data_IF_385460863288
#
_entry.id   IF_385460863288
#
_cell.length_a   1.000
_cell.length_b   1.000
_cell.length_c   1.000
_cell.angle_alpha   90.00
_cell.angle_beta   90.00
_cell.angle_gamma   90.00
#
_symmetry.space_group_name_H-M   'P 1'
#
loop_
_entity.id
_entity.type
_entity.pdbx_description
1 polymer ?
#
# COMPACT_ATOMS: atom_id res chain seq x y z
N UNK A 1 2.67 11.41 -25.11
CA UNK A 1 1.78 10.19 -24.73
C UNK A 1 0.03 10.45 -24.20
N UNK A 2 -0.87 9.99 -24.80
CA UNK A 2 -2.46 10.12 -23.77
C UNK A 2 -2.49 9.54 -22.23
N UNK A 3 -1.90 10.65 -21.29
CA UNK A 3 -1.50 9.89 -19.86
C UNK A 3 -3.35 10.17 -19.28
N UNK A 4 -4.22 10.52 -20.12
CA UNK A 4 -5.81 10.57 -19.11
C UNK A 4 -6.88 10.64 -20.28
N UNK A 5 -6.87 9.55 -20.73
CA UNK A 5 -8.30 9.13 -21.42
C UNK A 5 -8.82 8.97 -19.84
N UNK A 6 -10.02 10.00 -19.97
CA UNK A 6 -11.44 10.39 -19.57
C UNK A 6 -12.21 8.59 -19.30
N UNK A 7 -12.22 8.41 -18.11
CA UNK A 7 -12.93 6.83 -17.92
C UNK A 7 -12.01 5.66 -18.03
N UNK A 8 -10.57 6.21 -18.52
CA UNK A 8 -9.76 4.94 -17.84
C UNK A 8 -9.67 4.58 -16.59
N UNK A 9 -9.70 2.98 -16.27
CA UNK A 9 -9.42 2.29 -15.33
C UNK A 9 -8.41 1.54 -15.34
N UNK A 10 -8.18 1.33 -14.36
CA UNK A 10 -7.44 0.13 -13.83
C UNK A 10 -6.90 -0.28 -12.09
N UNK A 11 -6.41 -0.78 -12.21
CA UNK A 11 -5.41 -1.47 -10.69
C UNK A 11 -3.99 -2.19 -10.37
N UNK A 12 -3.48 -1.58 -8.94
CA UNK A 12 -2.03 -2.23 -9.04
C UNK A 12 -2.45 -2.68 -7.63
N UNK A 13 -1.43 -3.78 -7.16
CA UNK A 13 -1.10 -4.29 -5.14
C UNK A 13 -0.44 -3.47 -5.18
N UNK A 14 -0.44 -3.06 -3.41
CA UNK A 14 0.72 -2.66 -2.85
C UNK A 14 1.10 -4.33 -2.11
N UNK A 15 2.32 -4.41 -1.62
CA UNK A 15 2.77 -5.27 -1.01
C UNK A 15 3.76 -4.78 0.05
N UNK A 16 3.35 -5.02 1.57
CA UNK A 16 4.55 -4.59 2.25
C UNK A 16 5.20 -6.33 3.33
N UNK A 17 5.93 -6.00 3.20
CA UNK A 17 6.95 -7.01 4.09
C UNK A 17 7.78 -6.99 5.37
N UNK A 18 7.17 -7.15 6.07
CA UNK A 18 8.52 -7.03 7.35
C UNK A 18 8.90 -8.61 8.05
N UNK A 19 9.87 -8.95 8.95
CA UNK A 19 9.78 -9.53 10.01
C UNK A 19 10.41 -8.56 11.26
N UNK A 20 10.60 -9.57 12.25
CA UNK A 20 10.25 -8.81 13.70
C UNK A 20 11.35 -7.76 13.67
N UNK A 21 11.60 -6.52 14.25
CA UNK A 21 12.78 -5.49 14.73
C UNK A 21 13.22 -5.74 16.27
N UNK A 22 14.63 -5.82 16.04
CA UNK A 22 15.66 -6.14 16.85
C UNK A 22 16.15 -4.95 17.13
N UNK A 23 16.44 -4.45 18.61
CA UNK A 23 17.71 -4.05 19.02
C UNK A 23 19.02 -4.74 18.82
N UNK A 24 20.19 -4.15 18.78
CA UNK A 24 21.29 -4.39 18.27
C UNK A 24 21.53 -5.66 19.75
N UNK A 25 20.99 -5.50 21.05
CA UNK A 25 21.24 -6.68 21.77
C UNK A 25 20.73 -8.04 21.56
N UNK A 26 19.79 -7.76 20.43
CA UNK A 26 18.76 -9.03 20.20
C UNK A 26 17.96 -9.21 20.92
N UNK A 27 16.97 -8.59 21.59
CA UNK A 27 15.88 -8.35 22.02
C UNK A 27 14.82 -7.68 21.56
N UNK A 28 13.73 -8.35 20.94
CA UNK A 28 12.85 -7.62 20.40
C UNK A 28 12.37 -6.61 20.55
N UNK A 29 12.11 -5.31 19.52
CA UNK A 29 11.20 -4.46 19.52
C UNK A 29 9.98 -4.48 19.02
N UNK A 30 9.48 -4.87 18.18
CA UNK A 30 8.18 -4.96 17.69
C UNK A 30 8.60 -6.51 16.95
N UNK A 31 7.19 -7.48 16.93
CA UNK A 31 6.43 -8.69 16.03
C UNK A 31 6.88 -8.13 14.82
N UNK A 32 6.62 -9.02 13.72
CA UNK A 32 7.08 -9.01 12.49
C UNK A 32 5.43 -8.43 12.10
N UNK A 33 4.19 -8.63 12.78
CA UNK A 33 2.80 -8.39 13.03
C UNK A 33 2.62 -7.14 13.12
N UNK A 34 3.43 -6.69 14.15
CA UNK A 34 3.50 -5.29 14.40
C UNK A 34 4.18 -4.39 12.98
N UNK A 35 5.03 -4.83 12.78
CA UNK A 35 6.00 -4.13 12.05
C UNK A 35 5.03 -3.59 10.58
N UNK A 36 4.98 -5.05 9.72
CA UNK A 36 3.73 -4.93 8.77
C UNK A 36 2.73 -4.14 9.03
N UNK A 37 1.66 -4.31 10.05
CA UNK A 37 0.73 -3.52 10.57
C UNK A 37 1.10 -2.26 10.57
N UNK A 38 1.96 -1.46 10.81
CA UNK A 38 2.86 -0.29 10.92
C UNK A 38 3.00 0.20 9.86
N UNK A 39 3.79 -0.70 8.60
CA UNK A 39 3.92 -0.24 7.48
C UNK A 39 2.37 -0.12 6.45
N UNK A 40 1.57 -1.55 6.89
CA UNK A 40 0.52 -0.74 6.14
C UNK A 40 -0.05 0.11 6.62
N UNK A 41 -0.58 0.30 7.57
CA UNK A 41 -1.39 2.03 8.67
C UNK A 41 -0.48 3.22 7.53
N UNK A 42 0.78 3.18 7.15
CA UNK A 42 1.34 4.41 6.87
C UNK A 42 1.09 4.21 5.32
N UNK A 43 1.10 3.53 4.69
CA UNK A 43 0.12 3.09 3.20
C UNK A 43 -1.11 3.62 3.25
N UNK A 44 -2.22 3.47 4.28
CA UNK A 44 -3.41 3.61 4.19
C UNK A 44 -3.48 5.44 4.25
N UNK A 45 -2.75 5.69 5.50
CA UNK A 45 -2.52 7.42 5.93
C UNK A 45 -1.94 8.23 4.31
N UNK A 46 -0.50 7.39 3.56
CA UNK A 46 -0.60 8.13 2.81
C UNK A 46 -1.69 8.25 1.34
N UNK A 47 -2.43 7.21 1.62
CA UNK A 47 -3.53 6.91 0.15
C UNK A 47 -4.83 7.77 0.84
N UNK A 48 -4.88 8.01 1.85
CA UNK A 48 -6.59 8.53 2.18
C UNK A 48 -7.33 9.70 1.73
N UNK A 49 -6.97 10.35 1.42
CA UNK A 49 -7.02 11.46 0.38
C UNK A 49 -7.52 10.76 -0.51
N UNK A 50 -7.50 9.51 -1.52
CA UNK A 50 -7.97 8.65 -2.40
C UNK A 50 -7.79 9.54 -3.97
N UNK A 51 -7.01 10.68 -4.18
CA UNK A 51 -6.88 10.83 -5.13
C UNK A 51 -5.07 10.96 -4.88
N UNK A 52 -4.60 10.42 -7.06
CA UNK A 52 -3.45 11.07 -6.98
C UNK A 52 -3.19 11.70 -8.25
N UNK A 53 -2.42 13.01 -7.99
CA UNK A 53 -2.35 13.66 -9.36
C UNK A 53 -0.83 13.39 -10.24
N UNK A 54 -1.54 13.16 -11.43
CA UNK A 54 -0.22 12.43 -12.90
C UNK A 54 0.56 13.71 -13.14
N UNK A 55 1.36 13.23 -14.16
CA UNK A 55 1.98 14.19 -14.99
C UNK A 55 0.94 15.09 -15.69
N UNK A 56 1.52 16.02 -16.15
CA UNK A 56 0.31 16.82 -17.23
C UNK A 56 -0.71 17.62 -17.16
N UNK A 57 -1.21 17.47 -15.18
CA UNK A 57 -1.84 18.15 -14.51
C UNK A 57 -3.67 17.37 -14.36
N UNK A 58 -3.30 15.91 -14.91
CA UNK A 58 -4.16 14.50 -14.81
C UNK A 58 -4.46 14.42 -13.48
N UNK A 59 -5.85 14.19 -12.86
CA UNK A 59 -5.86 13.57 -11.99
C UNK A 59 -6.72 12.17 -11.74
N UNK A 60 -6.67 11.23 -10.80
CA UNK A 60 -7.33 9.92 -10.89
C UNK A 60 -7.72 10.04 -9.24
N UNK A 61 -8.93 9.14 -9.44
CA UNK A 61 -9.50 8.70 -8.03
C UNK A 61 -9.17 7.38 -7.64
N UNK A 62 -8.60 7.07 -6.51
CA UNK A 62 -8.28 5.52 -6.20
C UNK A 62 -9.18 4.90 -4.98
N UNK A 63 -8.87 3.88 -4.73
CA UNK A 63 -9.41 3.39 -3.54
C UNK A 63 -8.68 2.03 -3.44
N UNK A 64 -8.36 1.86 -1.86
CA UNK A 64 -7.83 0.71 -1.34
C UNK A 64 -9.29 -0.58 -1.51
N UNK A 65 -9.12 -1.63 -1.40
CA UNK A 65 -9.62 -2.64 -1.15
C UNK A 65 -8.73 -3.72 -1.00
N UNK A 66 -9.25 -5.29 -0.48
CA UNK A 66 -9.02 -6.30 -0.23
C UNK A 66 -7.47 -6.38 0.60
N UNK A 67 -7.45 -5.32 1.49
CA UNK A 67 -6.80 -4.87 3.21
C UNK A 67 -6.52 -6.24 3.57
N UNK A 68 -5.41 -6.93 3.73
CA UNK A 68 -4.93 -7.86 4.56
C UNK A 68 -3.96 -8.36 5.00
N UNK A 69 -3.53 -8.60 6.58
CA UNK A 69 -2.43 -8.78 7.27
C UNK A 69 -2.35 -10.33 7.44
N UNK A 70 -0.96 -10.89 6.86
CA UNK A 70 -1.14 -12.60 6.74
C UNK A 70 0.29 -12.68 7.31
N UNK A 71 0.32 -14.05 7.58
CA UNK A 71 1.92 -14.75 7.86
C UNK A 71 2.09 -14.85 6.66
N UNK A 72 3.59 -14.12 6.01
CA UNK A 72 3.91 -14.68 5.07
C UNK A 72 4.23 -15.95 4.76
N UNK A 73 5.25 -16.58 3.29
CA UNK A 73 6.21 -17.53 3.31
C UNK A 73 6.93 -18.33 4.09
N UNK A 74 7.55 -17.01 4.73
CA UNK A 74 8.57 -17.38 5.80
C UNK A 74 7.89 -16.89 7.14
N UNK A 75 7.65 -18.13 8.25
CA UNK A 75 6.85 -18.03 9.61
C UNK A 75 7.30 -16.58 10.51
N UNK A 76 8.91 -16.48 10.30
CA UNK A 76 9.33 -15.24 11.36
C UNK A 76 8.70 -13.77 10.82
N UNK A 77 8.26 -13.67 9.49
CA UNK A 77 8.05 -12.40 8.40
C UNK A 77 6.02 -12.40 8.59
N UNK A 78 5.75 -11.09 8.08
CA UNK A 78 4.58 -10.98 8.16
C UNK A 78 4.07 -9.93 6.93
N UNK A 79 3.06 -10.36 5.79
CA UNK A 79 2.66 -9.82 4.64
C UNK A 79 1.06 -9.07 4.77
N UNK A 80 1.97 -7.44 4.79
CA UNK A 80 0.28 -6.58 4.49
C UNK A 80 0.40 -6.27 3.28
N UNK A 81 -0.87 -6.67 2.66
CA UNK A 81 -1.43 -6.10 1.13
C UNK A 81 -2.72 -5.46 0.92
N UNK A 82 -2.62 -4.98 -0.36
CA UNK A 82 -3.99 -4.17 -0.64
C UNK A 82 -3.80 -4.04 -2.35
N UNK A 83 -5.18 -4.10 -2.45
CA UNK A 83 -5.03 -3.72 -4.44
C UNK A 83 -5.90 -2.42 -4.22
N UNK A 84 -5.21 -1.18 -5.11
CA UNK A 84 -5.37 -0.19 -5.03
C UNK A 84 -6.28 0.05 -6.90
N UNK A 85 -7.50 0.55 -6.51
CA UNK A 85 -8.31 0.57 -7.72
C UNK A 85 -7.96 1.96 -8.02
N UNK A 86 -7.72 2.51 -9.59
CA UNK A 86 -8.26 3.73 -10.07
C UNK A 86 -9.40 4.10 -11.06
N UNK A 87 -9.46 5.38 -11.36
CA UNK A 87 -10.20 5.79 -12.19
C UNK A 87 -9.77 7.92 -12.72
N UNK A 88 -9.55 7.52 -14.02
CA UNK A 88 -9.77 8.42 -14.53
C UNK A 88 -11.00 9.39 -14.77
N UNK A 89 -11.56 10.53 -13.84
CA UNK A 89 -12.47 11.40 -13.77
C UNK A 89 -12.51 12.70 -14.19
N UNK A 90 -11.14 13.19 -14.90
CA UNK A 90 -11.38 14.52 -15.53
C UNK A 90 -9.89 14.85 -16.38
N UNK A 91 -9.86 15.07 -17.06
CA UNK A 91 -9.04 15.70 -17.92
C UNK A 91 -8.85 17.23 -18.47
#
# INVERSE_FOLDING_TARGET
MVATVRGAEGSWDIHAFAGPRTYNSGAMIETAEDHASIIGGAIEACLADNWLDLEEGGRVRIRLSDIRLLQDGDPDHYHWFAQVNWRVLSN
#
